data_IF_757335160444
#
_entry.id   IF_757335160444
#
_cell.length_a   1.000
_cell.length_b   1.000
_cell.length_c   1.000
_cell.angle_alpha   90.00
_cell.angle_beta   90.00
_cell.angle_gamma   90.00
#
_symmetry.space_group_name_H-M   'P 1'
#
loop_
_entity.id
_entity.type
_entity.pdbx_description
1 polymer ?
#
# COMPACT_ATOMS: atom_id res chain seq x y z
N UNK A 1 -3.55 -39.90 -1.11
CA UNK A 1 -3.16 -38.51 -1.30
C UNK A 1 -2.42 -37.29 -0.56
N UNK A 2 -1.69 -37.08 -0.98
CA UNK A 2 -0.63 -36.06 0.29
C UNK A 2 -1.70 -35.14 0.91
N UNK A 3 -1.49 -34.51 2.08
CA UNK A 3 -1.78 -33.62 2.94
C UNK A 3 -1.14 -32.35 1.94
N UNK A 4 -2.43 -31.23 2.30
CA UNK A 4 -1.86 -30.41 1.56
C UNK A 4 -0.81 -28.99 3.00
N UNK A 5 0.18 -28.12 2.11
CA UNK A 5 0.98 -27.47 3.15
C UNK A 5 0.15 -26.82 4.40
N UNK A 6 0.67 -26.08 5.52
CA UNK A 6 0.27 -25.47 6.11
C UNK A 6 -0.36 -24.15 5.27
N UNK A 7 0.51 -23.26 4.48
CA UNK A 7 0.10 -22.32 3.54
C UNK A 7 -1.33 -22.39 3.08
N UNK A 8 -1.32 -23.75 2.41
CA UNK A 8 -2.91 -23.67 1.66
C UNK A 8 -4.10 -23.89 2.28
N UNK A 9 -3.52 -24.19 3.88
CA UNK A 9 -4.72 -24.16 4.47
C UNK A 9 -4.89 -23.31 5.56
N UNK A 10 -3.96 -22.45 5.57
CA UNK A 10 -4.15 -21.08 6.13
C UNK A 10 -4.78 -20.13 5.23
N UNK A 11 -4.50 -19.66 3.88
CA UNK A 11 -4.91 -19.25 2.62
C UNK A 11 -6.84 -19.59 2.33
N UNK A 12 -7.08 -21.08 2.86
CA UNK A 12 -8.65 -21.37 2.60
C UNK A 12 -9.16 -20.91 3.80
N UNK A 13 -8.96 -21.17 5.15
CA UNK A 13 -8.98 -20.40 6.19
C UNK A 13 -10.04 -18.92 6.34
N UNK A 14 -8.67 -17.86 5.52
CA UNK A 14 -9.04 -17.03 5.02
C UNK A 14 -9.02 -16.32 4.26
N UNK A 15 -10.00 -17.52 3.51
CA UNK A 15 -10.61 -16.84 1.98
C UNK A 15 -10.36 -16.50 1.00
N UNK A 16 -8.59 -16.66 1.01
CA UNK A 16 -7.42 -15.98 0.29
C UNK A 16 -7.18 -16.61 -0.93
N UNK A 17 -8.38 -17.65 -1.50
CA UNK A 17 -7.87 -18.70 -2.14
C UNK A 17 -8.67 -18.66 -3.74
N UNK A 18 -8.23 -18.78 -4.98
CA UNK A 18 -9.11 -19.13 -6.30
C UNK A 18 -10.36 -19.97 -5.92
N UNK A 19 -11.38 -19.42 -6.29
CA UNK A 19 -12.75 -20.47 -6.34
C UNK A 19 -12.64 -21.91 -6.75
N UNK A 20 -11.72 -21.77 -7.56
CA UNK A 20 -11.36 -23.69 -8.35
C UNK A 20 -10.74 -24.23 -7.65
N UNK A 21 -9.64 -23.72 -6.34
CA UNK A 21 -8.77 -24.33 -5.26
C UNK A 21 -9.09 -24.62 -4.46
N UNK A 22 -10.04 -23.44 -3.79
CA UNK A 22 -11.28 -23.54 -2.52
C UNK A 22 -12.11 -24.60 -3.10
N UNK A 23 -12.77 -25.22 -4.02
CA UNK A 23 -13.66 -26.65 -4.11
C UNK A 23 -13.03 -27.80 -3.82
N UNK A 24 -11.75 -27.45 -4.68
CA UNK A 24 -11.18 -29.24 -4.39
C UNK A 24 -10.23 -29.34 -3.04
N UNK A 25 -9.89 -28.36 -2.62
CA UNK A 25 -9.11 -28.25 -1.13
C UNK A 25 -10.70 -28.42 0.37
N UNK A 26 -11.68 -27.86 0.08
CA UNK A 26 -12.76 -27.84 0.47
C UNK A 26 -13.01 -29.88 0.22
N UNK A 27 -13.17 -30.15 -0.52
CA UNK A 27 -13.54 -31.88 -1.20
C UNK A 27 -11.97 -32.71 0.08
N UNK A 28 -11.47 -32.38 0.22
CA UNK A 28 -10.23 -33.01 0.95
C UNK A 28 -10.31 -32.70 2.18
N UNK A 29 -10.90 -31.36 2.75
CA UNK A 29 -11.10 -31.40 4.34
C UNK A 29 -12.41 -32.01 4.82
N UNK A 30 -12.98 -32.38 3.36
CA UNK A 30 -14.37 -33.24 4.11
C UNK A 30 -13.65 -34.42 4.37
N UNK A 31 -12.79 -35.01 3.72
CA UNK A 31 -12.49 -36.81 4.08
C UNK A 31 -11.39 -36.93 4.82
N UNK A 32 -11.04 -35.63 4.77
CA UNK A 32 -9.25 -35.81 5.82
C UNK A 32 -9.34 -35.21 7.43
N UNK A 33 -9.14 -35.66 8.13
CA UNK A 33 -9.37 -35.81 9.68
C UNK A 33 -7.56 -35.36 9.99
N UNK A 34 -6.58 -34.94 9.53
CA UNK A 34 -5.66 -34.46 10.25
C UNK A 34 -5.81 -33.01 9.35
N UNK A 35 -6.19 -32.59 8.41
CA UNK A 35 -6.26 -31.49 7.42
C UNK A 35 -8.05 -30.24 8.30
N UNK A 36 -8.99 -31.18 9.15
CA UNK A 36 -9.49 -30.71 9.95
C UNK A 36 -9.16 -30.38 11.14
N UNK A 37 -8.51 -31.01 12.02
CA UNK A 37 -7.89 -31.06 12.80
C UNK A 37 -6.80 -29.77 13.39
N UNK A 38 -6.48 -29.38 11.60
CA UNK A 38 -5.10 -28.37 11.59
C UNK A 38 -6.06 -26.63 11.51
N UNK A 39 -7.86 -27.13 10.95
CA UNK A 39 -8.26 -26.06 10.56
C UNK A 39 -8.76 -25.63 11.72
N UNK A 40 -9.12 -26.50 12.70
CA UNK A 40 -9.90 -26.00 13.94
C UNK A 40 -8.59 -25.11 14.84
N UNK A 41 -7.29 -25.86 14.84
CA UNK A 41 -6.44 -24.92 15.41
C UNK A 41 -6.38 -23.91 14.81
N UNK A 42 -6.33 -22.92 13.54
CA UNK A 42 -6.55 -21.95 13.15
C UNK A 42 -7.57 -21.09 13.51
N UNK A 43 -9.01 -21.85 13.95
CA UNK A 43 -10.50 -20.89 14.16
C UNK A 43 -9.91 -20.90 15.71
N UNK A 44 -9.54 -21.56 16.83
CA UNK A 44 -9.00 -21.56 18.10
C UNK A 44 -8.05 -20.45 18.07
N UNK A 45 -6.93 -20.57 17.06
CA UNK A 45 -6.17 -18.93 17.43
C UNK A 45 -6.82 -17.46 17.45
N UNK A 46 -7.82 -17.45 16.32
CA UNK A 46 -8.46 -16.39 15.74
C UNK A 46 -9.42 -16.29 16.96
N UNK A 47 -9.85 -16.75 17.20
CA UNK A 47 -10.65 -16.87 18.57
C UNK A 47 -10.26 -16.14 19.65
N UNK A 48 -8.62 -16.72 20.40
CA UNK A 48 -8.37 -16.72 21.22
C UNK A 48 -7.46 -14.82 20.64
N UNK A 49 -7.27 -14.64 19.84
CA UNK A 49 -6.76 -13.08 19.49
C UNK A 49 -8.38 -12.21 19.53
N UNK A 50 -9.70 -12.36 19.01
CA UNK A 50 -10.22 -11.83 18.97
C UNK A 50 -11.00 -11.35 20.83
N UNK A 51 -10.48 -12.56 21.41
CA UNK A 51 -10.90 -12.98 22.93
C UNK A 51 -9.64 -11.35 24.16
N UNK A 52 -8.45 -11.00 23.15
CA UNK A 52 -7.55 -9.98 23.56
C UNK A 52 -8.17 -8.71 23.82
N UNK A 53 -7.90 -7.90 25.09
CA UNK A 53 -8.74 -6.92 25.43
C UNK A 53 -8.53 -5.43 23.97
N UNK A 54 -9.02 -4.97 23.62
CA UNK A 54 -8.67 -4.01 23.27
C UNK A 54 -8.41 -2.52 23.67
N UNK A 55 -6.88 -1.78 22.92
CA UNK A 55 -6.08 -1.05 23.59
C UNK A 55 -7.11 0.41 23.56
N UNK A 56 -7.47 0.45 25.40
CA UNK A 56 -8.04 2.27 25.16
C UNK A 56 -7.28 3.31 24.88
N UNK A 57 -7.63 4.01 23.62
CA UNK A 57 -6.81 5.01 23.47
C UNK A 57 -6.90 6.09 24.41
N UNK A 58 -6.33 7.20 24.60
CA UNK A 58 -6.25 8.49 25.68
C UNK A 58 -6.81 8.88 25.23
N UNK A 59 -7.56 9.24 24.10
CA UNK A 59 -7.86 10.18 23.57
C UNK A 59 -8.93 10.07 22.34
N UNK A 60 -10.05 10.68 22.33
CA UNK A 60 -11.49 10.26 21.01
C UNK A 60 -11.06 10.64 19.98
N UNK A 61 -10.29 9.28 19.23
CA UNK A 61 -9.76 8.92 17.82
C UNK A 61 -10.90 9.64 16.74
N UNK A 62 -12.44 9.07 17.20
CA UNK A 62 -13.58 9.09 16.41
C UNK A 62 -14.03 10.96 16.15
N UNK A 63 -13.58 11.58 17.13
CA UNK A 63 -14.01 12.94 16.98
C UNK A 63 -12.74 13.39 16.08
N UNK A 64 -11.70 13.14 16.37
CA UNK A 64 -10.76 13.60 15.45
C UNK A 64 -10.70 13.11 13.87
N UNK A 65 -10.85 12.04 14.04
CA UNK A 65 -10.93 11.41 12.39
C UNK A 65 -12.72 11.38 11.32
N UNK A 66 -13.66 12.46 12.40
CA UNK A 66 -14.85 12.49 11.89
C UNK A 66 -14.62 13.52 10.50
N UNK A 67 -14.14 14.78 10.49
CA UNK A 67 -13.28 15.55 10.12
C UNK A 67 -12.65 15.42 8.81
N UNK A 68 -12.29 14.46 8.78
CA UNK A 68 -11.22 13.40 7.39
C UNK A 68 -11.81 12.86 6.80
N UNK A 69 -12.93 12.01 7.42
CA UNK A 69 -13.52 10.42 6.71
C UNK A 69 -15.02 11.91 5.78
N UNK A 70 -14.92 13.30 5.93
CA UNK A 70 -15.93 13.81 5.05
C UNK A 70 -15.24 14.50 4.34
N UNK A 71 -16.35 13.34 2.97
CA UNK A 71 -15.79 13.50 1.64
C UNK A 71 -15.91 15.10 0.85
N UNK A 72 -15.06 15.78 0.85
CA UNK A 72 -15.72 17.02 0.38
C UNK A 72 -16.57 17.01 -0.87
N UNK A 73 -17.71 18.07 -0.54
CA UNK A 73 -18.30 18.01 -2.00
C UNK A 73 -17.53 17.72 -3.28
N UNK A 74 -17.84 17.13 -4.07
CA UNK A 74 -17.26 17.93 -5.48
C UNK A 74 -17.20 19.00 -5.71
N UNK A 75 -16.12 19.61 -5.81
CA UNK A 75 -16.21 21.18 -6.42
C UNK A 75 -16.53 21.19 -8.06
N UNK A 76 -18.04 22.02 -7.99
CA UNK A 76 -17.99 22.20 -9.04
C UNK A 76 -17.10 22.90 -10.45
N UNK A 77 -16.84 22.20 -11.28
CA UNK A 77 -15.84 23.17 -12.09
C UNK A 77 -15.85 24.02 -13.05
N UNK A 78 -15.59 24.71 -12.28
CA UNK A 78 -15.94 26.11 -12.56
C UNK A 78 -15.20 26.40 -13.92
N UNK A 79 -16.49 25.84 -14.97
CA UNK A 79 -15.64 26.14 -16.59
C UNK A 79 -15.80 27.72 -17.03
N UNK A 80 -14.50 28.13 -17.31
CA UNK A 80 -13.96 29.82 -17.33
C UNK A 80 -15.02 30.00 -18.53
N UNK A 81 -16.07 30.95 -18.24
CA UNK A 81 -17.00 31.16 -18.46
C UNK A 81 -16.51 32.66 -19.31
N UNK A 82 -15.35 33.63 -19.14
CA UNK A 82 -14.70 34.59 -20.01
C UNK A 82 -13.83 34.25 -21.25
N UNK A 83 -13.93 33.69 -22.00
CA UNK A 83 -12.95 33.48 -23.26
C UNK A 83 -13.23 33.00 -24.06
N UNK A 84 -14.65 32.85 -24.72
CA UNK A 84 -14.94 31.80 -26.03
C UNK A 84 -15.63 32.80 -26.67
N UNK A 85 -15.69 34.16 -26.70
CA UNK A 85 -16.32 35.57 -27.36
C UNK A 85 -15.98 35.64 -28.87
N UNK A 86 -14.74 36.15 -28.69
CA UNK A 86 -13.54 37.19 -29.66
C UNK A 86 -12.14 36.82 -30.19
N UNK A 87 -11.64 35.88 -29.81
CA UNK A 87 -10.24 35.21 -30.10
C UNK A 87 -10.10 34.36 -31.23
N UNK A 88 -10.26 34.18 -32.17
CA UNK A 88 -9.99 33.12 -33.15
C UNK A 88 -8.60 32.52 -33.01
N UNK A 89 -9.14 31.03 -32.56
CA UNK A 89 -8.45 30.03 -32.22
C UNK A 89 -6.70 29.69 -32.13
N UNK A 90 -6.19 30.31 -33.60
CA UNK A 90 -5.15 30.28 -33.51
C UNK A 90 -4.12 31.28 -32.82
N UNK A 91 -4.59 32.45 -32.31
CA UNK A 91 -3.42 33.20 -31.30
C UNK A 91 -3.39 33.26 -30.24
N UNK A 92 -3.81 32.42 -29.55
CA UNK A 92 -3.93 31.75 -28.12
C UNK A 92 -2.39 31.06 -27.80
N UNK A 93 -2.55 29.95 -28.40
CA UNK A 93 -1.50 28.87 -28.84
C UNK A 93 -0.25 29.51 -28.48
N UNK A 94 0.35 30.19 -29.89
CA UNK A 94 0.90 30.37 -30.17
C UNK A 94 2.30 30.89 -29.02
N UNK A 95 1.50 32.41 -28.85
CA UNK A 95 1.61 33.03 -27.18
C UNK A 95 2.31 32.11 -26.56
N UNK A 96 0.90 31.33 -26.03
CA UNK A 96 2.01 30.18 -24.71
C UNK A 96 2.72 29.85 -25.09
N UNK A 97 3.05 28.76 -26.29
CA UNK A 97 4.17 28.03 -26.41
C UNK A 97 5.55 28.98 -26.35
N UNK A 98 5.34 30.36 -27.01
CA UNK A 98 6.28 31.28 -27.01
C UNK A 98 7.25 31.38 -25.78
N UNK A 99 6.05 31.98 -24.93
CA UNK A 99 6.62 32.35 -23.49
C UNK A 99 6.77 31.21 -22.77
N UNK A 100 6.61 29.97 -23.06
CA UNK A 100 6.59 28.91 -22.05
C UNK A 100 8.20 28.55 -22.82
N UNK A 101 8.31 27.97 -24.13
CA UNK A 101 9.74 28.24 -24.20
C UNK A 101 11.20 28.98 -24.13
N UNK A 102 10.71 31.25 -23.99
CA UNK A 102 11.45 31.94 -23.17
C UNK A 102 11.82 31.88 -22.13
N UNK A 103 10.65 31.38 -21.16
CA UNK A 103 10.73 30.63 -19.42
C UNK A 103 11.92 29.76 -19.24
N UNK A 104 11.50 28.68 -20.10
CA UNK A 104 12.07 27.44 -20.08
C UNK A 104 13.58 27.52 -20.44
N UNK A 105 14.12 28.43 -21.45
CA UNK A 105 15.13 28.80 -22.02
C UNK A 105 16.26 29.52 -20.96
N UNK A 106 15.14 30.32 -20.23
CA UNK A 106 15.59 31.32 -19.02
C UNK A 106 16.21 30.14 -17.79
N UNK A 107 15.42 29.23 -17.42
CA UNK A 107 15.41 28.19 -16.28
C UNK A 107 16.22 27.14 -16.61
N UNK A 108 16.77 26.90 -17.90
CA UNK A 108 18.00 25.66 -18.58
C UNK A 108 19.16 26.90 -18.77
N UNK A 109 19.07 28.18 -19.30
CA UNK A 109 20.35 28.75 -19.14
C UNK A 109 21.04 29.22 -18.05
N UNK A 110 20.40 28.93 -16.70
CA UNK A 110 21.08 29.44 -15.11
C UNK A 110 21.43 28.21 -14.44
N UNK A 111 22.39 27.67 -15.05
CA UNK A 111 23.19 26.74 -13.83
C UNK A 111 22.35 25.16 -14.25
N UNK A 112 23.19 24.26 -14.30
CA UNK A 112 23.46 23.04 -14.22
C UNK A 112 22.01 22.82 -12.88
N UNK A 113 21.24 21.91 -12.57
CA UNK A 113 20.59 21.81 -12.00
C UNK A 113 20.99 20.06 -11.30
N UNK A 114 21.79 20.92 -10.33
CA UNK A 114 22.05 20.00 -9.51
C UNK A 114 20.77 19.40 -8.53
N UNK A 115 20.13 18.02 -9.11
CA UNK A 115 19.08 17.55 -8.11
C UNK A 115 19.50 17.69 -6.89
N UNK A 116 18.46 18.63 -5.48
CA UNK A 116 19.31 18.13 -4.77
C UNK A 116 18.70 16.84 -4.42
N UNK A 117 20.37 16.11 -3.84
CA UNK A 117 20.16 14.51 -3.57
C UNK A 117 18.84 14.42 -2.19
N UNK A 118 18.10 14.30 -2.62
CA UNK A 118 17.02 13.75 -1.67
C UNK A 118 17.64 13.14 -0.53
N UNK A 119 17.97 13.72 0.79
CA UNK A 119 18.15 13.24 2.30
C UNK A 119 17.25 12.16 2.42
N UNK A 120 17.28 10.76 2.03
CA UNK A 120 16.07 10.19 2.25
C UNK A 120 16.17 10.00 3.51
N UNK A 121 15.18 11.05 4.52
CA UNK A 121 14.39 10.47 5.94
C UNK A 121 14.30 8.76 5.69
N UNK A 122 15.02 8.48 6.45
CA UNK A 122 15.02 7.20 6.94
C UNK A 122 13.92 6.51 7.79
N UNK A 123 12.57 6.57 7.43
CA UNK A 123 11.86 6.56 8.26
C UNK A 123 10.83 5.09 7.93
N UNK A 124 11.56 4.69 6.69
CA UNK A 124 11.09 3.07 6.64
C UNK A 124 12.68 2.28 6.51
N UNK A 125 13.70 2.56 7.74
CA UNK A 125 14.67 1.04 7.46
C UNK A 125 14.04 -0.06 8.52
N UNK A 126 13.89 -1.32 7.39
CA UNK A 126 13.56 -2.56 7.82
C UNK A 126 13.68 -2.82 9.15
N UNK A 127 14.77 -2.05 10.32
CA UNK A 127 14.90 -2.68 11.84
C UNK A 127 14.09 -1.43 12.47
N UNK A 128 13.70 -2.41 13.41
CA UNK A 128 12.57 -1.56 14.24
C UNK A 128 13.64 -1.32 15.05
N UNK A 129 13.52 -0.01 15.74
CA UNK A 129 14.06 0.16 16.74
C UNK A 129 14.43 -0.39 18.10
N UNK A 130 15.26 -1.02 18.36
CA UNK A 130 15.35 -2.56 19.34
C UNK A 130 15.56 -3.47 19.18
N UNK A 131 15.72 -3.80 17.45
CA UNK A 131 16.09 -4.85 16.87
C UNK A 131 17.87 -5.52 16.97
N UNK A 132 18.51 -6.41 17.47
CA UNK A 132 19.34 -6.90 17.73
C UNK A 132 20.39 -6.92 16.96
N UNK A 133 19.55 -6.79 14.98
CA UNK A 133 20.60 -6.53 13.92
C UNK A 133 20.66 -5.16 13.54
N UNK A 134 21.67 -4.30 14.44
CA UNK A 134 22.20 -3.24 13.16
C UNK A 134 22.20 -3.08 12.04
N UNK A 135 22.46 -4.16 11.16
CA UNK A 135 22.99 -4.14 9.98
C UNK A 135 22.58 -5.86 9.12
N UNK A 136 22.36 -5.48 8.25
CA UNK A 136 21.90 -6.65 7.12
C UNK A 136 23.10 -7.64 6.95
N UNK A 137 24.17 -6.96 6.68
CA UNK A 137 25.88 -7.65 6.28
C UNK A 137 25.63 -8.70 7.47
N UNK A 138 25.36 -8.29 8.81
CA UNK A 138 25.40 -8.90 10.05
C UNK A 138 25.47 -10.69 10.65
N UNK A 139 23.54 -10.06 9.71
CA UNK A 139 22.75 -11.45 9.63
C UNK A 139 22.58 -12.47 8.26
N UNK A 140 23.68 -12.50 7.44
CA UNK A 140 23.56 -13.63 6.96
C UNK A 140 24.60 -14.10 7.50
N UNK A 141 23.84 -15.79 8.23
CA UNK A 141 24.41 -17.04 8.53
C UNK A 141 24.87 -17.09 6.83
N UNK A 142 25.81 -17.26 6.52
CA UNK A 142 26.00 -17.99 5.21
C UNK A 142 26.39 -19.43 5.60
N UNK A 143 24.85 -19.84 4.39
CA UNK A 143 25.13 -21.31 4.32
C UNK A 143 25.80 -21.91 3.46
N UNK A 144 27.06 -21.65 4.07
CA UNK A 144 28.49 -22.67 3.36
C UNK A 144 28.63 -23.66 4.26
N UNK A 145 28.58 -25.24 4.23
CA UNK A 145 29.11 -26.24 3.51
C UNK A 145 28.73 -27.52 3.76
N UNK A 146 29.01 -28.27 2.38
CA UNK A 146 27.89 -29.18 1.40
C UNK A 146 28.10 -30.70 3.05
#
# INVERSE_FOLDING_TARGET
>A
MSCPQDPALSAYADQEMRPAEYAKLARHVQGCPVCQRRLAQFEDLRQAMRELPSPTLGFDLSARLKDRLRTPPPRPRARPRFWTGWVPAGLGTGLALASGVWLGSLLAGGGAVSAPSASLVRVFDPVPPGGLCAAVEICRLSKAMP
#
